data_IF_780655906873
#
_entry.id   IF_780655906873
#
_cell.length_a   1.000
_cell.length_b   1.000
_cell.length_c   1.000
_cell.angle_alpha   90.00
_cell.angle_beta   90.00
_cell.angle_gamma   90.00
#
_symmetry.space_group_name_H-M   'P 1'
#
loop_
_entity.id
_entity.type
_entity.pdbx_description
1 polymer ?
#
# COMPACT_ATOMS: atom_id res chain seq x y z
N UNK A 1 35.12 27.92 -39.30
CA UNK A 1 34.24 27.91 -38.05
C UNK A 1 34.54 28.63 -37.33
N UNK A 2 34.38 30.02 -36.72
CA UNK A 2 34.76 30.39 -35.51
C UNK A 2 34.19 29.72 -33.88
N UNK A 3 34.99 29.66 -33.33
CA UNK A 3 34.47 28.73 -31.89
C UNK A 3 33.56 30.61 -31.59
N UNK A 4 32.33 29.39 -30.89
CA UNK A 4 31.44 30.55 -29.88
C UNK A 4 32.06 31.17 -28.16
N UNK A 5 31.80 32.05 -28.22
CA UNK A 5 32.37 32.65 -27.05
C UNK A 5 31.25 32.36 -26.14
N UNK A 6 31.14 32.22 -24.99
CA UNK A 6 30.38 31.98 -23.95
C UNK A 6 30.36 32.71 -22.56
N UNK A 7 29.83 33.98 -23.25
CA UNK A 7 29.27 35.46 -21.99
C UNK A 7 29.45 34.29 -20.59
N UNK A 8 30.15 34.59 -19.58
CA UNK A 8 30.28 34.61 -18.30
C UNK A 8 29.71 35.51 -17.47
N UNK A 9 28.07 35.46 -17.47
CA UNK A 9 27.05 36.16 -16.13
C UNK A 9 27.91 36.06 -15.03
N UNK A 10 28.70 36.44 -14.48
CA UNK A 10 29.24 37.07 -12.94
C UNK A 10 27.53 37.49 -12.33
N UNK A 11 27.13 36.04 -11.74
CA UNK A 11 26.39 36.29 -10.31
C UNK A 11 26.98 36.70 -9.29
N UNK A 12 26.77 37.67 -8.87
CA UNK A 12 27.72 38.39 -7.03
C UNK A 12 26.14 37.93 -6.73
N UNK A 13 26.73 37.15 -5.36
CA UNK A 13 25.33 37.32 -4.32
C UNK A 13 26.76 36.50 -3.39
N UNK A 14 26.66 38.02 -2.22
CA UNK A 14 27.56 37.46 -1.01
C UNK A 14 27.47 36.53 -0.36
N UNK A 15 28.14 35.73 0.99
CA UNK A 15 28.58 34.75 1.64
C UNK A 15 26.92 34.28 2.23
N UNK A 16 27.21 33.15 1.25
CA UNK A 16 26.57 31.83 1.55
C UNK A 16 26.69 30.59 0.84
N UNK A 17 27.57 29.77 1.49
CA UNK A 17 28.66 28.57 0.76
C UNK A 17 27.26 27.90 -0.32
N UNK A 18 27.52 28.72 -1.70
CA UNK A 18 26.78 27.90 -3.33
C UNK A 18 27.36 27.14 -3.44
N UNK A 19 27.05 25.70 -2.86
CA UNK A 19 27.77 24.60 -3.62
C UNK A 19 27.24 24.51 -5.33
N UNK A 20 28.04 24.17 -6.18
CA UNK A 20 27.72 23.83 -7.34
C UNK A 20 26.62 23.06 -7.57
N UNK A 21 25.63 22.79 -9.07
CA UNK A 21 24.43 22.18 -9.09
C UNK A 21 25.47 20.17 -8.56
N UNK A 22 26.33 20.37 -9.61
CA UNK A 22 27.42 19.09 -9.95
C UNK A 22 27.86 18.52 -8.35
N UNK A 23 28.64 19.49 -7.38
CA UNK A 23 28.78 19.56 -5.95
C UNK A 23 27.83 19.18 -4.95
N UNK A 24 26.65 19.69 -5.26
CA UNK A 24 25.42 19.13 -4.52
C UNK A 24 24.91 17.83 -4.77
N UNK A 25 25.00 17.54 -6.08
CA UNK A 25 24.89 15.70 -6.38
C UNK A 25 25.45 14.86 -6.01
N UNK A 26 27.07 15.09 -6.14
CA UNK A 26 27.90 14.20 -5.69
C UNK A 26 27.58 13.70 -3.95
N UNK A 27 27.41 15.09 -3.07
CA UNK A 27 26.92 15.20 -1.94
C UNK A 27 25.79 14.29 -1.49
N UNK A 28 24.85 14.45 -2.88
CA UNK A 28 23.68 13.82 -2.34
C UNK A 28 24.01 12.43 -2.39
N UNK A 29 24.66 11.99 -3.80
CA UNK A 29 24.97 10.96 -3.62
C UNK A 29 25.93 9.75 -2.87
N UNK A 30 26.70 10.86 -2.02
CA UNK A 30 28.07 10.69 -0.84
C UNK A 30 26.77 10.42 0.41
N UNK A 31 26.22 11.12 0.53
CA UNK A 31 25.69 11.29 1.86
C UNK A 31 23.87 9.97 1.62
N UNK A 32 23.94 9.57 0.80
CA UNK A 32 22.89 8.05 0.43
C UNK A 32 23.80 6.97 0.84
N UNK A 33 25.29 7.14 0.30
CA UNK A 33 25.87 6.35 0.74
C UNK A 33 26.61 5.92 1.95
N UNK A 34 27.00 7.07 2.86
CA UNK A 34 27.50 6.92 4.39
C UNK A 34 26.50 6.60 5.76
N UNK A 35 25.09 6.75 5.41
CA UNK A 35 23.70 6.23 6.23
C UNK A 35 23.90 4.57 6.26
N UNK A 36 24.62 4.13 6.35
CA UNK A 36 24.78 2.62 6.92
C UNK A 36 24.14 2.77 8.69
N UNK A 37 22.92 2.52 8.59
CA UNK A 37 22.83 2.23 10.49
C UNK A 37 21.42 2.54 10.29
N UNK A 38 20.36 3.37 9.11
CA UNK A 38 19.07 4.11 9.52
C UNK A 38 18.06 3.55 8.02
N UNK A 39 17.53 2.56 8.04
CA UNK A 39 16.56 2.44 7.29
C UNK A 39 15.45 4.27 7.12
N UNK A 40 16.04 4.36 6.39
CA UNK A 40 15.10 5.68 5.71
C UNK A 40 14.09 4.73 4.68
N UNK A 41 12.75 4.04 5.67
CA UNK A 41 11.48 4.12 5.84
C UNK A 41 10.91 5.58 5.15
N UNK A 42 11.10 5.86 3.57
CA UNK A 42 10.58 7.15 3.16
C UNK A 42 8.85 6.91 3.55
N UNK A 43 8.75 7.63 4.95
CA UNK A 43 7.11 7.23 5.59
C UNK A 43 6.04 7.79 4.57
N UNK A 44 5.60 6.91 3.65
CA UNK A 44 4.50 7.21 3.04
C UNK A 44 3.77 8.04 4.20
N UNK A 45 2.85 9.02 3.39
CA UNK A 45 1.58 9.58 4.89
C UNK A 45 0.66 8.86 3.96
N UNK A 46 -0.20 9.32 5.46
CA UNK A 46 -1.51 7.72 4.97
C UNK A 46 -2.36 8.64 3.61
N UNK A 47 -2.39 9.88 3.32
CA UNK A 47 -2.83 10.42 2.87
C UNK A 47 -2.42 9.37 1.01
N UNK A 48 -1.02 9.44 1.17
CA UNK A 48 -0.45 8.56 0.13
C UNK A 48 -0.60 6.82 0.06
N UNK A 49 -0.95 6.62 1.10
CA UNK A 49 -1.26 5.38 1.00
C UNK A 49 -2.90 5.37 0.60
N UNK A 50 -3.33 5.93 1.05
CA UNK A 50 -5.28 5.92 0.74
C UNK A 50 -5.57 5.91 -0.61
N UNK A 51 -4.73 6.88 -1.26
CA UNK A 51 -4.70 6.92 -2.70
C UNK A 51 -3.68 5.87 -3.60
N UNK A 52 -2.83 5.88 -3.33
CA UNK A 52 -2.24 3.98 -3.40
C UNK A 52 -3.23 2.93 -3.83
N UNK A 53 -3.78 2.57 -2.59
CA UNK A 53 -4.95 1.74 -2.19
C UNK A 53 -6.17 1.94 -3.20
N UNK A 54 -6.69 2.94 -2.85
CA UNK A 54 -7.29 3.35 -4.25
C UNK A 54 -7.25 2.84 -5.10
N UNK A 55 -6.48 3.56 -5.71
CA UNK A 55 -5.78 3.25 -7.59
C UNK A 55 -5.51 1.64 -7.32
N UNK A 56 -4.58 0.91 -6.76
CA UNK A 56 -4.13 -0.47 -7.17
C UNK A 56 -6.08 -0.96 -6.84
N UNK A 57 -6.79 -1.39 -5.69
CA UNK A 57 -8.14 -1.61 -5.46
C UNK A 57 -9.00 -1.56 -6.65
N UNK A 58 -9.25 -0.36 -7.50
CA UNK A 58 -10.10 0.10 -8.28
C UNK A 58 -9.61 0.15 -9.56
N UNK A 59 -8.62 -0.55 -9.95
CA UNK A 59 -8.04 -1.46 -10.99
C UNK A 59 -8.61 -2.82 -11.28
N UNK A 60 -8.97 -3.47 -10.08
CA UNK A 60 -9.30 -4.70 -9.68
C UNK A 60 -10.65 -4.83 -10.32
N UNK A 61 -11.54 -3.88 -9.12
CA UNK A 61 -12.99 -4.32 -8.79
C UNK A 61 -13.54 -3.07 -8.74
N UNK A 62 -14.90 -2.65 -8.88
CA UNK A 62 -15.74 -1.32 -9.01
C UNK A 62 -16.45 -0.84 -7.63
N UNK A 63 -16.79 -2.07 -7.00
CA UNK A 63 -17.54 -2.24 -6.29
C UNK A 63 -16.70 -2.80 -4.74
N UNK A 64 -16.58 -2.15 -3.41
CA UNK A 64 -17.50 -0.82 -3.47
C UNK A 64 -16.51 -0.08 -3.63
N UNK A 65 -17.04 1.71 -3.53
CA UNK A 65 -16.25 2.50 -4.17
C UNK A 65 -15.27 3.03 -3.05
N UNK A 66 -13.95 3.08 -3.07
CA UNK A 66 -12.61 3.48 -3.15
C UNK A 66 -12.74 5.25 -2.39
N UNK A 67 -13.16 5.30 -1.47
CA UNK A 67 -13.25 6.82 -1.25
C UNK A 67 -11.95 6.56 0.19
N UNK A 68 -11.46 8.20 0.26
CA UNK A 68 -10.44 8.40 1.43
C UNK A 68 -11.29 8.46 2.41
N UNK A 69 -12.01 8.41 2.64
CA UNK A 69 -13.07 8.35 3.91
C UNK A 69 -13.31 7.30 4.56
N UNK A 70 -13.83 6.39 3.84
CA UNK A 70 -13.95 4.69 4.24
C UNK A 70 -12.44 4.33 4.33
N UNK A 71 -11.24 4.39 3.16
CA UNK A 71 -9.74 3.81 3.57
C UNK A 71 -9.43 4.68 4.86
N UNK A 72 -9.50 6.03 5.12
CA UNK A 72 -8.97 6.35 6.28
C UNK A 72 -9.31 5.92 7.62
N UNK A 73 -10.75 5.01 7.58
CA UNK A 73 -11.31 4.57 8.85
C UNK A 73 -12.32 3.27 8.47
N UNK A 74 -11.97 2.18 8.23
CA UNK A 74 -12.08 1.04 6.93
C UNK A 74 -13.34 0.13 7.98
N UNK A 75 -14.75 0.55 8.02
CA UNK A 75 -15.62 0.11 8.44
C UNK A 75 -15.48 -1.81 8.32
N UNK A 76 -15.35 -3.12 9.05
CA UNK A 76 -15.59 -4.42 8.79
C UNK A 76 -16.19 -5.02 7.27
N UNK A 77 -17.74 -4.35 6.95
CA UNK A 77 -18.32 -4.56 5.93
C UNK A 77 -17.38 -3.72 4.56
N UNK A 78 -17.21 -2.89 4.80
CA UNK A 78 -16.14 -2.18 3.42
C UNK A 78 -15.13 -3.39 2.93
N UNK A 79 -14.50 -3.55 4.20
CA UNK A 79 -13.36 -4.68 4.30
C UNK A 79 -13.49 -6.09 3.57
N UNK A 80 -14.58 -6.47 3.95
CA UNK A 80 -15.00 -7.95 3.57
C UNK A 80 -16.03 -8.17 2.27
N UNK A 81 -16.50 -6.26 1.87
CA UNK A 81 -17.55 -6.54 0.70
C UNK A 81 -15.91 -6.42 -0.70
N UNK A 82 -14.69 -5.75 -0.29
CA UNK A 82 -13.68 -5.68 -0.97
C UNK A 82 -13.17 -7.39 -1.10
N UNK A 83 -12.53 -8.21 0.26
CA UNK A 83 -12.27 -9.53 -0.39
C UNK A 83 -13.32 -10.05 -1.21
N UNK A 84 -14.43 -10.12 -1.11
CA UNK A 84 -15.57 -11.23 -1.73
C UNK A 84 -15.15 -10.40 -3.23
N UNK A 85 -15.34 -9.06 -3.87
CA UNK A 85 -15.24 -8.31 -4.74
C UNK A 85 -13.99 -8.90 -5.73
N UNK A 86 -12.96 -8.72 -5.11
CA UNK A 86 -11.81 -9.01 -5.45
C UNK A 86 -11.51 -10.79 -5.85
N UNK A 87 -11.83 -11.69 -4.61
CA UNK A 87 -11.98 -13.23 -5.08
C UNK A 87 -12.98 -13.30 -6.21
N UNK A 88 -13.96 -12.98 -6.32
CA UNK A 88 -15.12 -13.04 -7.24
C UNK A 88 -14.51 -12.40 -9.00
N UNK A 89 -13.88 -11.37 -8.49
CA UNK A 89 -13.01 -11.02 -9.89
C UNK A 89 -11.97 -11.85 -10.50
N UNK A 90 -11.08 -12.40 -9.62
CA UNK A 90 -9.76 -12.79 -10.17
C UNK A 90 -9.71 -14.25 -9.17
N UNK A 91 -10.43 -14.73 -8.68
CA UNK A 91 -10.06 -15.99 -8.41
C UNK A 91 -9.54 -16.49 -6.78
N UNK A 92 -8.80 -15.04 -6.83
CA UNK A 92 -7.65 -15.22 -5.29
C UNK A 92 -8.28 -15.34 -4.44
N UNK A 93 -8.07 -16.20 -3.27
CA UNK A 93 -8.74 -16.48 -1.89
C UNK A 93 -9.66 -17.13 -2.62
N UNK A 94 -10.52 -18.22 -3.62
CA UNK A 94 -11.31 -18.82 -3.40
C UNK A 94 -11.50 -20.16 -3.01
N UNK A 95 -12.35 -20.03 -1.73
CA UNK A 95 -11.92 -21.58 -0.97
C UNK A 95 -11.68 -21.63 0.08
N UNK A 96 -11.18 -19.72 0.59
CA UNK A 96 -10.32 -19.41 2.20
C UNK A 96 -11.67 -19.20 3.05
N UNK A 97 -12.83 -19.28 2.54
CA UNK A 97 -13.69 -18.97 3.55
C UNK A 97 -15.09 -20.00 2.80
N UNK A 98 -15.60 -20.38 4.08
CA UNK A 98 -16.77 -20.94 3.64
C UNK A 98 -18.40 -20.40 4.52
N UNK A 99 -19.42 -21.10 4.02
CA UNK A 99 -20.66 -20.82 5.10
C UNK A 99 -20.85 -19.47 5.41
N UNK A 100 -21.23 -19.18 6.70
CA UNK A 100 -21.50 -17.83 6.90
C UNK A 100 -20.69 -16.89 6.89
N UNK A 101 -19.52 -17.54 7.01
CA UNK A 101 -17.96 -16.41 6.32
C UNK A 101 -18.44 -15.68 5.32
N UNK A 102 -19.04 -16.46 4.26
CA UNK A 102 -19.10 -15.56 2.89
C UNK A 102 -19.88 -14.31 3.07
N UNK A 103 -20.79 -14.30 4.00
CA UNK A 103 -21.95 -12.91 4.22
C UNK A 103 -21.85 -12.51 5.47
N UNK A 104 -21.43 -11.56 5.22
CA UNK A 104 -21.08 -10.75 6.28
C UNK A 104 -22.12 -10.10 7.81
N UNK A 105 -23.25 -10.19 7.01
CA UNK A 105 -24.84 -9.62 7.33
C UNK A 105 -24.80 -10.73 9.22
N UNK A 106 -24.35 -12.26 8.47
CA UNK A 106 -24.51 -12.76 9.53
C UNK A 106 -24.03 -13.22 10.64
N UNK A 107 -22.16 -12.55 10.69
CA UNK A 107 -21.74 -12.40 11.53
C UNK A 107 -21.15 -10.98 11.88
N UNK A 108 -21.88 -9.95 11.56
CA UNK A 108 -21.34 -8.58 11.71
C UNK A 108 -21.42 -8.21 12.99
N UNK A 109 -21.98 -8.72 14.11
CA UNK A 109 -22.05 -8.69 15.80
C UNK A 109 -20.94 -9.63 16.39
N UNK A 110 -21.04 -10.25 15.53
CA UNK A 110 -20.10 -11.16 16.56
C UNK A 110 -18.77 -10.93 15.98
N UNK A 111 -17.64 -10.45 17.25
CA UNK A 111 -16.51 -10.18 17.75
C UNK A 111 -15.56 -11.19 16.87
N UNK A 112 -15.56 -12.37 17.55
CA UNK A 112 -15.11 -13.49 17.40
C UNK A 112 -14.99 -13.88 15.87
N UNK A 113 -16.17 -13.68 14.96
CA UNK A 113 -15.92 -14.35 13.62
C UNK A 113 -15.21 -13.48 12.95
N UNK A 114 -15.28 -12.08 13.26
CA UNK A 114 -14.70 -10.91 12.61
C UNK A 114 -13.03 -11.09 12.51
N UNK A 115 -13.08 -11.04 13.86
CA UNK A 115 -11.22 -11.55 14.60
C UNK A 115 -10.86 -13.05 13.18
N UNK A 116 -11.63 -14.05 13.31
CA UNK A 116 -11.12 -15.02 12.45
C UNK A 116 -11.19 -14.65 11.06
N UNK A 117 -12.12 -14.08 10.53
CA UNK A 117 -12.01 -13.27 9.51
C UNK A 117 -10.98 -12.93 8.78
N UNK A 118 -10.53 -11.71 9.56
CA UNK A 118 -9.65 -10.70 9.64
C UNK A 118 -7.98 -11.40 9.50
N UNK A 119 -7.90 -11.95 10.81
CA UNK A 119 -6.53 -13.02 10.82
C UNK A 119 -6.57 -14.28 10.01
N UNK A 120 -7.46 -14.53 8.75
CA UNK A 120 -7.33 -15.92 8.09
C UNK A 120 -7.16 -14.86 7.06
N UNK A 121 -7.60 -13.88 6.70
CA UNK A 121 -7.06 -13.13 5.64
C UNK A 121 -5.73 -12.45 5.49
N UNK A 122 -5.55 -11.80 6.57
CA UNK A 122 -3.91 -11.69 6.83
C UNK A 122 -2.91 -12.38 6.62
N UNK A 123 -3.20 -13.74 7.19
CA UNK A 123 -2.43 -14.57 6.93
C UNK A 123 -2.00 -15.08 5.40
N UNK A 124 -3.12 -15.22 4.95
CA UNK A 124 -3.05 -15.60 3.48
C UNK A 124 -2.43 -14.79 2.85
N UNK A 125 -3.06 -12.99 2.75
CA UNK A 125 -2.12 -12.08 2.01
C UNK A 125 -0.68 -12.36 2.33
N UNK A 126 -0.39 -12.44 3.56
CA UNK A 126 0.95 -12.57 3.95
C UNK A 126 2.18 -13.24 3.26
N UNK A 127 1.58 -14.71 3.54
CA UNK A 127 2.28 -16.21 2.58
C UNK A 127 1.90 -15.88 1.21
N UNK A 128 1.01 -15.10 0.86
CA UNK A 128 0.73 -14.58 -0.58
C UNK A 128 1.68 -14.23 -1.21
N UNK A 129 2.25 -13.11 -0.49
CA UNK A 129 2.98 -12.09 -1.36
C UNK A 129 4.19 -12.39 -0.72
N UNK A 130 4.74 -13.11 0.36
CA UNK A 130 6.05 -13.78 0.97
C UNK A 130 6.50 -12.47 1.84
N UNK A 131 5.26 -11.68 2.74
CA UNK A 131 5.85 -10.85 3.15
C UNK A 131 4.84 -10.63 4.81
N UNK A 132 5.73 -10.52 5.86
CA UNK A 132 5.22 -9.90 7.10
C UNK A 132 4.11 -9.09 7.13
N UNK A 133 2.66 -9.33 6.89
CA UNK A 133 2.21 -7.56 7.36
C UNK A 133 1.70 -8.07 9.39
N UNK A 134 1.80 -6.49 9.47
CA UNK A 134 2.13 -5.83 10.71
C UNK A 134 0.13 -5.67 11.19
N UNK A 135 -0.07 -5.80 10.15
CA UNK A 135 -1.74 -5.99 10.42
C UNK A 135 -2.72 -6.27 11.54
N UNK A 136 -3.31 -5.61 12.68
CA UNK A 136 -3.77 -6.66 13.91
C UNK A 136 -5.13 -6.41 13.56
N UNK A 137 -5.60 -8.04 13.67
CA UNK A 137 -7.11 -8.01 13.39
C UNK A 137 -8.20 -7.07 14.92
N UNK A 138 -7.61 -7.41 16.04
CA UNK A 138 -8.31 -6.35 16.71
C UNK A 138 -7.96 -4.45 16.55
N UNK A 139 -7.12 -4.70 16.54
CA UNK A 139 -6.67 -3.06 15.58
C UNK A 139 -7.75 -2.30 14.89
N UNK A 140 -8.32 -3.14 13.76
CA UNK A 140 -8.65 -3.04 12.69
C UNK A 140 -10.22 -3.02 13.00
N UNK A 141 -10.84 -4.00 13.81
CA UNK A 141 -12.37 -3.86 14.61
C UNK A 141 -12.56 -2.84 15.28
N UNK A 142 -11.32 -2.53 16.05
CA UNK A 142 -11.76 -0.95 16.87
C UNK A 142 -11.07 0.24 16.04
N UNK A 143 -10.87 0.32 14.91
CA UNK A 143 -10.56 1.07 14.12
C UNK A 143 -9.14 2.13 14.22
N UNK A 144 -8.11 1.60 14.68
CA UNK A 144 -6.94 1.70 15.25
C UNK A 144 -5.62 1.58 14.18
N UNK A 145 -6.02 0.70 13.58
CA UNK A 145 -4.91 0.42 12.70
C UNK A 145 -4.73 0.58 11.03
N UNK A 146 -5.17 1.71 10.40
CA UNK A 146 -5.66 2.34 9.44
C UNK A 146 -4.32 1.74 8.08
N UNK A 147 -2.71 2.64 8.64
CA UNK A 147 -2.13 2.50 7.95
C UNK A 147 -1.37 0.60 7.27
N UNK A 148 -1.37 -0.15 8.10
CA UNK A 148 -1.37 -1.56 8.25
C UNK A 148 -2.78 -1.86 7.53
N UNK A 149 -3.68 -1.79 7.94
CA UNK A 149 -4.86 -2.26 6.99
C UNK A 149 -4.61 -1.59 5.53
N UNK A 150 -4.17 -0.28 4.98
CA UNK A 150 -4.28 -0.04 3.68
C UNK A 150 -2.76 -0.84 2.69
N UNK A 151 -1.99 -1.47 3.61
CA UNK A 151 -0.73 -2.13 3.17
C UNK A 151 -1.62 -3.28 2.94
N UNK A 152 -1.90 -3.92 3.78
CA UNK A 152 -2.64 -4.92 3.88
C UNK A 152 -3.50 -4.79 2.22
N UNK A 153 -3.83 -3.78 1.99
CA UNK A 153 -5.10 -4.33 0.83
C UNK A 153 -4.14 -3.44 -0.19
N UNK A 154 -3.13 -3.17 -0.27
CA UNK A 154 -2.22 -3.06 -1.56
C UNK A 154 -1.69 -4.62 -1.79
N UNK A 155 -0.82 -5.18 -0.71
CA UNK A 155 -0.59 -6.05 -1.16
C UNK A 155 -1.66 -7.42 -1.64
N UNK A 156 -3.01 -7.12 -1.05
CA UNK A 156 -3.82 -8.38 -1.80
C UNK A 156 -4.59 -7.93 -2.94
N UNK A 157 -4.81 -6.21 -3.14
CA UNK A 157 -4.59 -5.88 -4.93
C UNK A 157 -3.84 -5.83 -5.62
N UNK A 158 -2.20 -6.35 -5.20
CA UNK A 158 -1.03 -6.41 -6.57
C UNK A 158 -1.12 -8.26 -6.67
N UNK A 159 -1.64 -9.06 -5.81
CA UNK A 159 -1.93 -10.55 -6.09
C UNK A 159 -2.92 -10.48 -6.94
N UNK A 160 -4.44 -9.82 -6.69
CA UNK A 160 -4.94 -10.01 -7.41
C UNK A 160 -4.77 -9.37 -9.21
N UNK A 161 -3.94 -8.47 -9.27
CA UNK A 161 -3.46 -8.34 -10.44
C UNK A 161 -2.44 -9.38 -11.03
N UNK A 162 -1.53 -9.68 -10.07
CA UNK A 162 -0.90 -11.07 -10.50
C UNK A 162 -1.57 -12.18 -11.29
N UNK A 163 -2.61 -13.05 -10.40
CA UNK A 163 -3.70 -13.78 -10.73
C UNK A 163 -3.90 -13.57 -11.95
N UNK A 164 -4.45 -12.37 -12.00
CA UNK A 164 -5.24 -12.03 -13.02
C UNK A 164 -4.81 -12.28 -14.57
N UNK A 165 -3.74 -11.54 -14.54
CA UNK A 165 -2.73 -11.68 -15.28
C UNK A 165 -1.39 -12.87 -15.54
N UNK A 166 -2.36 -14.01 -14.64
CA UNK A 166 -1.86 -15.70 -14.98
C UNK A 166 -0.34 -16.15 -14.30
N UNK A 167 0.16 -14.55 -13.62
CA UNK A 167 1.84 -15.42 -13.15
C UNK A 167 1.55 -15.68 -11.36
N UNK A 168 0.23 -16.27 -10.67
CA UNK A 168 0.34 -16.65 -9.99
C UNK A 168 -0.70 -17.32 -9.13
N UNK A 169 -0.92 -18.96 -8.92
CA UNK A 169 -1.69 -19.72 -8.48
C UNK A 169 -2.94 -19.15 -8.08
N UNK A 170 -4.02 -19.35 -7.75
CA UNK A 170 -5.56 -19.04 -7.36
C UNK A 170 -5.28 -19.13 -5.79
N UNK A 171 -4.38 -20.22 -5.34
CA UNK A 171 -4.27 -20.98 -4.03
C UNK A 171 -4.46 -20.07 -2.98
#
# INVERSE_FOLDING_TARGET
MPPIRVSRKRFRNGNGLGLTLSQSYELRVTLLSLRSGEQFQEIMSLDDMVEKTSTLISSVIQKPKMTPKLLAKPPFRFLHDIFIGVTKATGLGEGLFEGDLLDSSKFQDNKEAKMLFLKRWIDFVSVSAGELLQADPRKIISGLDVENTNLMLQAFALLAVRVRDGLVSNA
#
